data_IF_890588751767
#
_entry.id   IF_890588751767
#
_cell.length_a   1.000
_cell.length_b   1.000
_cell.length_c   1.000
_cell.angle_alpha   90.00
_cell.angle_beta   90.00
_cell.angle_gamma   90.00
#
_symmetry.space_group_name_H-M   'P 1'
#
loop_
_entity.id
_entity.type
_entity.pdbx_description
1 polymer ?
#
# COMPACT_ATOMS: atom_id res chain seq x y z
N UNK A 1 23.45 -4.48 2.66
CA UNK A 1 22.54 -4.55 3.52
C UNK A 1 23.46 -5.48 4.72
N UNK A 2 23.39 -5.57 5.81
CA UNK A 2 24.15 -6.30 7.11
C UNK A 2 23.14 -7.52 7.08
N UNK A 3 24.63 -8.42 7.19
CA UNK A 3 23.92 -10.27 7.75
C UNK A 3 23.54 -9.34 9.03
N UNK A 4 22.03 -10.11 9.45
CA UNK A 4 21.43 -10.00 10.82
C UNK A 4 21.67 -11.35 11.40
N UNK A 5 22.82 -10.55 12.27
CA UNK A 5 23.75 -11.82 13.48
C UNK A 5 23.11 -11.47 15.17
N UNK A 6 22.51 -10.59 15.45
CA UNK A 6 22.51 -10.07 16.29
C UNK A 6 20.65 -9.42 16.72
N UNK A 7 20.04 -9.89 18.09
CA UNK A 7 18.77 -8.99 17.99
C UNK A 7 18.45 -7.76 17.90
N UNK A 8 19.21 -7.00 17.95
CA UNK A 8 19.73 -5.20 18.02
C UNK A 8 19.46 -5.06 16.38
N UNK A 9 20.09 -5.70 15.29
CA UNK A 9 19.98 -5.58 14.19
C UNK A 9 18.43 -6.54 13.93
N UNK A 10 18.19 -7.35 14.01
CA UNK A 10 16.90 -7.63 13.86
C UNK A 10 15.26 -6.32 14.14
N UNK A 11 15.67 -5.99 15.57
CA UNK A 11 14.65 -4.36 15.60
C UNK A 11 15.12 -3.41 14.99
N UNK A 12 16.60 -3.32 14.17
CA UNK A 12 16.49 -2.28 13.14
C UNK A 12 16.11 -2.03 12.26
N UNK A 13 15.93 -3.94 11.83
CA UNK A 13 15.31 -4.10 10.73
C UNK A 13 14.23 -4.38 10.05
N UNK A 14 13.22 -4.53 11.33
CA UNK A 14 11.98 -4.27 11.86
C UNK A 14 11.52 -2.83 11.35
N UNK A 15 12.37 -2.06 12.15
CA UNK A 15 11.97 -0.48 12.40
C UNK A 15 12.15 0.07 10.74
N UNK A 16 13.30 0.00 10.05
CA UNK A 16 13.29 0.08 8.92
C UNK A 16 11.79 -0.60 7.94
N UNK A 17 11.58 -1.47 8.25
CA UNK A 17 10.20 -2.37 7.34
C UNK A 17 9.21 -1.50 8.02
N UNK A 18 9.04 -1.09 8.64
CA UNK A 18 7.65 -0.24 8.54
C UNK A 18 7.36 0.98 8.87
N UNK A 19 9.00 1.64 8.30
CA UNK A 19 9.25 2.81 7.72
C UNK A 19 9.10 2.78 6.24
N UNK A 20 9.32 1.56 5.52
CA UNK A 20 9.33 1.17 4.34
C UNK A 20 7.54 1.09 3.78
N UNK A 21 6.79 0.54 4.70
CA UNK A 21 6.01 0.34 4.29
C UNK A 21 4.78 1.36 4.30
N UNK A 22 5.23 2.65 5.55
CA UNK A 22 4.25 3.71 5.39
C UNK A 22 4.85 4.44 4.15
N UNK A 23 6.75 4.45 3.73
CA UNK A 23 6.75 5.46 2.49
C UNK A 23 6.26 4.65 1.30
N UNK A 24 5.92 3.50 0.71
CA UNK A 24 5.06 2.99 0.18
C UNK A 24 3.81 2.64 0.23
N UNK A 25 2.72 3.02 1.07
CA UNK A 25 1.46 3.10 1.16
C UNK A 25 1.64 5.15 0.58
N UNK A 26 2.16 5.39 1.11
CA UNK A 26 1.93 7.13 0.77
C UNK A 26 2.67 7.27 -0.61
N UNK A 27 3.46 6.67 -1.79
CA UNK A 27 3.57 6.30 -2.75
C UNK A 27 2.37 5.29 -3.72
N UNK A 28 1.88 4.34 -3.10
CA UNK A 28 0.78 3.76 -3.68
C UNK A 28 -0.10 4.80 -3.65
N UNK A 29 -0.44 5.95 -2.63
CA UNK A 29 -1.65 6.61 -2.81
C UNK A 29 -1.67 7.81 -4.04
N UNK A 30 -0.27 8.46 -3.99
CA UNK A 30 0.48 9.26 -4.96
C UNK A 30 -0.01 8.71 -6.44
N UNK A 31 0.22 7.49 -6.32
CA UNK A 31 0.62 7.25 -8.05
C UNK A 31 -1.30 6.84 -8.49
N UNK A 32 -1.69 6.24 -7.73
CA UNK A 32 -3.27 6.10 -7.37
C UNK A 32 -4.53 7.29 -7.67
N UNK A 33 -3.71 8.37 -7.50
CA UNK A 33 -4.68 10.11 -7.14
C UNK A 33 -3.63 9.95 -8.84
N UNK A 34 -2.51 10.48 -8.81
CA UNK A 34 -2.45 10.68 -10.28
C UNK A 34 -3.02 9.74 -11.96
N UNK A 35 -3.15 8.32 -11.30
CA UNK A 35 -3.56 7.82 -12.63
C UNK A 35 -5.59 8.36 -12.51
N UNK A 36 -5.75 8.75 -11.47
CA UNK A 36 -7.12 9.03 -11.58
C UNK A 36 -8.08 10.45 -12.07
N UNK A 37 -6.90 11.08 -12.19
CA UNK A 37 -6.53 12.83 -12.57
C UNK A 37 -6.82 12.94 -14.17
N UNK A 38 -5.35 11.63 -14.78
CA UNK A 38 -5.32 11.23 -16.02
C UNK A 38 -7.18 10.54 -16.84
N UNK A 39 -7.77 10.29 -16.10
CA UNK A 39 -8.74 9.42 -16.32
C UNK A 39 -9.72 10.46 -16.41
N UNK A 40 -10.29 11.30 -18.15
CA UNK A 40 -11.08 12.07 -18.52
C UNK A 40 -12.73 11.40 -18.31
N UNK A 41 -13.51 12.37 -17.72
CA UNK A 41 -14.90 12.09 -18.03
C UNK A 41 -15.03 11.84 -18.96
N UNK A 42 -15.79 10.40 -19.44
CA UNK A 42 -16.42 10.30 -20.21
C UNK A 42 -17.97 10.80 -20.69
N UNK A 43 -18.04 11.58 -21.86
CA UNK A 43 -19.74 12.48 -21.61
C UNK A 43 -20.87 11.66 -21.70
N UNK A 44 -21.85 11.22 -21.54
CA UNK A 44 -22.44 9.98 -21.28
C UNK A 44 -23.22 9.74 -20.51
N UNK A 45 -23.53 8.57 -20.37
CA UNK A 45 -23.95 7.16 -19.57
C UNK A 45 -22.52 6.80 -18.43
N UNK A 46 -21.99 8.13 -18.24
CA UNK A 46 -20.59 7.90 -18.03
C UNK A 46 -20.16 6.57 -16.62
N UNK A 47 -19.28 5.65 -17.12
CA UNK A 47 -19.24 4.64 -16.17
C UNK A 47 -17.69 5.15 -15.91
N UNK A 48 -16.95 5.91 -16.13
CA UNK A 48 -15.50 6.11 -15.41
C UNK A 48 -15.35 6.05 -14.45
N UNK A 49 -16.07 6.49 -13.44
CA UNK A 49 -16.16 5.93 -11.84
C UNK A 49 -15.86 5.09 -11.69
N UNK A 50 -16.33 3.87 -12.19
CA UNK A 50 -15.74 1.95 -12.13
C UNK A 50 -14.49 1.84 -12.36
N UNK A 51 -13.87 2.30 -13.85
CA UNK A 51 -12.80 2.43 -14.13
C UNK A 51 -11.36 2.97 -13.09
N UNK A 52 -12.23 4.06 -13.00
CA UNK A 52 -11.43 5.21 -11.57
C UNK A 52 -10.82 3.91 -10.28
N UNK A 53 -11.82 3.34 -10.10
CA UNK A 53 -11.91 2.29 -8.69
C UNK A 53 -11.18 0.89 -8.88
N UNK A 54 -11.38 -0.01 -10.06
CA UNK A 54 -10.01 -0.64 -10.95
C UNK A 54 -8.69 -0.05 -10.72
N UNK A 55 -8.52 0.63 -11.21
CA UNK A 55 -7.21 1.52 -11.34
C UNK A 55 -6.74 1.59 -10.09
N UNK A 56 -7.62 2.02 -9.16
CA UNK A 56 -6.95 2.52 -7.75
C UNK A 56 -6.44 1.04 -7.06
N UNK A 57 -7.45 -0.24 -7.43
CA UNK A 57 -7.66 -1.50 -6.87
C UNK A 57 -6.31 -2.26 -7.54
N UNK A 58 -5.85 -1.94 -8.33
CA UNK A 58 -4.98 -2.88 -9.20
C UNK A 58 -3.76 -2.17 -8.85
N UNK A 59 -3.54 -0.59 -8.36
CA UNK A 59 -2.64 0.01 -8.17
C UNK A 59 -1.87 -0.59 -6.50
N UNK A 60 -2.74 -0.75 -5.87
CA UNK A 60 -3.36 -1.46 -4.60
C UNK A 60 -2.40 -2.75 -4.39
N UNK A 61 -3.07 -3.82 -5.62
CA UNK A 61 -2.56 -5.08 -5.57
C UNK A 61 -1.29 -5.30 -5.68
N UNK A 62 -0.59 -4.33 -6.63
CA UNK A 62 0.89 -4.20 -7.34
C UNK A 62 1.68 -4.01 -6.29
N UNK A 63 1.02 -3.04 -5.50
CA UNK A 63 1.97 -2.26 -3.87
C UNK A 63 1.94 -3.23 -2.52
N UNK A 64 0.96 -4.01 -3.18
CA UNK A 64 1.20 -5.14 -1.54
C UNK A 64 1.47 -7.04 -2.39
N UNK A 65 1.56 -6.69 -3.35
CA UNK A 65 2.48 -8.36 -3.78
C UNK A 65 3.95 -7.93 -3.73
N UNK A 66 4.32 -6.09 -4.10
CA UNK A 66 5.68 -6.26 -4.54
C UNK A 66 6.16 -5.89 -3.17
N UNK A 67 5.44 -5.28 -2.29
CA UNK A 67 6.45 -4.73 -0.79
C UNK A 67 6.29 -6.58 -0.34
N UNK A 68 5.35 -7.36 -0.31
CA UNK A 68 5.46 -8.67 0.24
C UNK A 68 6.91 -9.58 -0.11
N UNK A 69 6.51 -9.98 -2.28
CA UNK A 69 8.20 -10.20 -2.58
C UNK A 69 9.02 -9.68 -1.87
N UNK A 70 8.96 -8.38 -2.27
CA UNK A 70 10.28 -7.40 -1.66
C UNK A 70 10.94 -8.61 -0.38
N UNK A 71 9.90 -8.05 0.57
CA UNK A 71 10.75 -8.49 2.52
C UNK A 71 10.45 -9.88 2.02
N UNK A 72 10.12 -10.97 1.68
CA UNK A 72 9.83 -12.52 1.81
C UNK A 72 11.49 -12.93 0.89
N UNK A 73 11.19 -12.64 -0.52
CA UNK A 73 12.97 -13.01 -1.64
C UNK A 73 13.82 -12.30 -0.86
N UNK A 74 13.97 -11.30 -0.90
CA UNK A 74 14.96 -10.48 -0.95
C UNK A 74 15.58 -10.19 0.72
N UNK A 75 14.63 -9.31 1.36
CA UNK A 75 14.72 -9.27 3.01
C UNK A 75 15.17 -10.21 3.54
N UNK A 76 14.06 -11.64 3.49
CA UNK A 76 14.01 -12.60 4.28
C UNK A 76 14.98 -13.58 4.32
N UNK A 77 15.87 -13.34 2.91
CA UNK A 77 16.72 -14.38 2.24
C UNK A 77 18.25 -13.57 2.88
N UNK A 78 17.96 -12.76 3.86
CA UNK A 78 19.59 -12.06 4.77
C UNK A 78 19.50 -12.66 5.81
N UNK A 79 18.20 -13.08 6.39
CA UNK A 79 18.54 -13.52 7.58
C UNK A 79 19.10 -15.07 7.88
N UNK A 80 19.81 -15.41 8.28
CA UNK A 80 20.28 -16.49 8.33
C UNK A 80 20.06 -17.17 9.54
N UNK A 81 19.97 -17.22 10.40
CA UNK A 81 18.81 -17.69 11.81
C UNK A 81 18.14 -18.25 11.56
N UNK A 82 17.52 -18.98 11.74
CA UNK A 82 16.08 -20.11 11.53
C UNK A 82 15.34 -18.83 12.94
N UNK A 83 15.41 -18.30 13.57
CA UNK A 83 13.87 -18.24 14.93
C UNK A 83 13.74 -16.77 14.45
N UNK A 84 14.66 -16.02 14.13
CA UNK A 84 14.99 -14.37 13.79
C UNK A 84 14.26 -14.51 12.22
N UNK A 85 13.88 -15.52 11.47
CA UNK A 85 13.36 -15.55 10.20
C UNK A 85 11.43 -15.93 10.72
N UNK A 86 11.19 -16.43 11.96
CA UNK A 86 10.36 -16.87 12.52
C UNK A 86 9.52 -15.09 13.01
N UNK A 87 10.37 -14.61 13.62
CA UNK A 87 10.01 -13.27 14.28
C UNK A 87 10.05 -12.06 13.11
N UNK A 88 10.29 -12.09 12.31
CA UNK A 88 10.38 -11.02 11.29
C UNK A 88 9.52 -11.31 10.45
N UNK A 89 9.31 -12.45 10.11
CA UNK A 89 7.86 -13.19 9.42
C UNK A 89 6.88 -12.87 9.72
N UNK A 90 6.34 -12.63 11.15
CA UNK A 90 5.24 -11.88 11.92
C UNK A 90 5.56 -10.50 11.91
N UNK A 91 6.18 -9.89 12.02
CA UNK A 91 6.83 -8.21 11.69
C UNK A 91 6.04 -8.19 10.58
N UNK A 92 6.13 -9.03 8.81
CA UNK A 92 5.72 -8.52 7.68
C UNK A 92 4.05 -8.87 7.53
N UNK A 93 3.74 -9.57 8.71
CA UNK A 93 1.88 -9.86 8.23
C UNK A 93 1.62 -8.77 8.86
N UNK A 94 2.37 -8.49 9.96
CA UNK A 94 1.50 -7.02 11.10
C UNK A 94 1.74 -6.04 9.97
N UNK A 95 3.04 -6.16 9.57
CA UNK A 95 3.53 -4.80 8.42
C UNK A 95 2.00 -5.00 7.07
N UNK A 96 2.07 -5.67 6.52
CA UNK A 96 1.02 -5.95 5.41
C UNK A 96 -0.44 -5.61 5.55
N UNK A 97 -0.79 -6.61 6.88
CA UNK A 97 -2.14 -5.82 7.72
C UNK A 97 -2.42 -4.53 7.99
N UNK A 98 -1.33 -3.81 8.23
CA UNK A 98 -1.37 -2.21 8.29
C UNK A 98 -1.52 -1.50 7.58
N UNK A 99 -0.67 -2.19 5.90
CA UNK A 99 -0.83 -2.05 4.87
C UNK A 99 -2.01 -1.54 4.29
N UNK A 100 -3.00 -2.70 4.18
CA UNK A 100 -4.01 -2.53 4.03
C UNK A 100 -4.87 -1.89 4.92
N UNK A 101 -5.49 -2.08 5.61
CA UNK A 101 -5.86 -1.44 6.49
C UNK A 101 -5.73 0.37 6.26
N UNK A 102 -4.65 0.60 6.22
CA UNK A 102 -4.06 1.77 6.18
C UNK A 102 -4.55 2.45 4.62
N UNK A 103 -4.31 1.40 3.84
CA UNK A 103 -4.58 1.74 2.29
C UNK A 103 -6.33 2.16 2.62
N UNK A 104 -6.97 1.53 2.47
CA UNK A 104 -8.57 1.21 2.40
C UNK A 104 -8.99 2.59 3.62
N UNK A 105 -8.50 2.90 4.94
CA UNK A 105 -8.75 4.04 5.51
C UNK A 105 -8.54 5.26 4.64
N UNK A 106 -7.40 5.62 4.80
CA UNK A 106 -6.99 6.58 3.39
C UNK A 106 -7.40 7.00 2.12
N UNK A 107 -7.77 6.07 1.53
CA UNK A 107 -8.93 5.78 0.50
C UNK A 107 -10.18 6.46 1.07
N UNK A 108 -10.79 6.09 1.66
CA UNK A 108 -11.76 6.72 2.57
C UNK A 108 -12.48 7.89 2.54
N UNK A 109 -11.07 8.30 3.93
CA UNK A 109 -10.43 9.34 4.25
C UNK A 109 -10.91 10.46 3.01
N UNK A 110 -9.71 10.16 1.46
CA UNK A 110 -9.36 10.94 0.67
C UNK A 110 -11.14 11.40 -0.38
N UNK A 111 -11.80 9.87 -0.22
CA UNK A 111 -13.23 10.30 -0.92
C UNK A 111 -13.83 11.22 -0.08
N UNK A 112 -13.81 11.47 1.11
CA UNK A 112 -14.55 12.48 2.14
C UNK A 112 -14.32 13.62 2.60
N UNK A 113 -12.46 14.03 2.09
CA UNK A 113 -12.26 15.37 1.85
C UNK A 113 -12.51 15.78 0.22
N UNK A 114 -12.07 15.29 -0.56
CA UNK A 114 -12.57 15.16 -1.78
C UNK A 114 -14.08 15.55 -2.71
N UNK A 115 -14.95 15.59 -1.70
CA UNK A 115 -16.48 15.11 -2.46
C UNK A 115 -16.67 15.94 -3.51
N UNK A 116 -16.42 17.16 -4.18
CA UNK A 116 -16.50 17.69 -5.49
C UNK A 116 -15.23 17.43 -5.94
N UNK A 117 -14.14 16.59 -6.52
CA UNK A 117 -13.78 15.90 -6.95
C UNK A 117 -13.69 14.76 -7.58
N UNK A 118 -13.34 14.37 -8.88
CA UNK A 118 -13.41 13.38 -9.70
C UNK A 118 -13.62 11.97 -8.57
N UNK A 119 -12.90 11.97 -7.15
CA UNK A 119 -13.12 10.54 -6.15
C UNK A 119 -14.28 10.60 -5.86
N UNK A 120 -15.29 11.86 -5.30
CA UNK A 120 -16.16 12.12 -4.96
C UNK A 120 -17.30 11.39 -5.21
N UNK A 121 -17.53 11.30 -6.38
CA UNK A 121 -18.44 10.24 -7.45
C UNK A 121 -18.16 9.01 -7.07
N UNK A 122 -16.87 8.12 -6.98
CA UNK A 122 -16.98 6.94 -6.51
C UNK A 122 -17.63 6.05 -5.32
N UNK A 123 -18.16 7.07 -4.72
CA UNK A 123 -18.92 6.94 -2.95
C UNK A 123 -20.58 7.29 -3.56
N UNK A 124 -21.12 8.22 -4.39
CA UNK A 124 -22.23 8.57 -4.52
C UNK A 124 -22.58 9.16 -3.50
N UNK A 125 -21.72 10.47 -3.21
CA UNK A 125 -21.72 11.97 -2.47
C UNK A 125 -22.31 12.93 -3.17
N UNK A 126 -23.74 12.93 -4.48
CA UNK A 126 -23.44 13.94 -4.45
C UNK A 126 -25.47 13.21 -5.15
N UNK A 127 -25.75 14.24 -4.54
CA UNK A 127 -27.55 14.31 -4.98
C UNK A 127 -27.77 14.23 -6.82
#
# INVERSE_FOLDING_TARGET
MINVTTSKQLHALQTETWVWAAVVLLVALFVAWGISTLISWEGGKDRSYIKRRWACGIVWAVAWIGFFLYNDLYVMGHIHKAPYKTQFSHTLWMTLGALTLGYVVLLVLLALVTPNSKLGSILHLKK
#
